data_IF_663420527905
#
_entry.id   IF_663420527905
#
_cell.length_a   1.000
_cell.length_b   1.000
_cell.length_c   1.000
_cell.angle_alpha   90.00
_cell.angle_beta   90.00
_cell.angle_gamma   90.00
#
_symmetry.space_group_name_H-M   'P 1'
#
loop_
_entity.id
_entity.type
_entity.pdbx_description
1 polymer ?
#
# COMPACT_ATOMS: atom_id res chain seq x y z
N UNK A 1 9.84 11.23 0.98
CA UNK A 1 11.19 10.91 -0.26
C UNK A 1 12.12 10.06 0.97
N UNK A 2 13.32 9.50 0.62
CA UNK A 2 14.29 8.78 0.44
C UNK A 2 14.70 9.09 2.51
N UNK A 3 15.06 10.26 2.89
CA UNK A 3 15.13 10.67 4.39
C UNK A 3 14.20 10.53 5.40
N UNK A 4 13.25 10.32 5.25
CA UNK A 4 11.80 10.26 5.38
C UNK A 4 12.04 8.59 6.22
N UNK A 5 11.80 7.51 4.80
CA UNK A 5 12.11 6.19 5.09
C UNK A 5 13.01 5.63 5.85
N UNK A 6 13.98 6.55 5.56
CA UNK A 6 15.16 6.02 6.98
C UNK A 6 14.85 6.16 7.91
N UNK A 7 14.43 7.30 8.06
CA UNK A 7 14.25 7.89 9.77
C UNK A 7 13.02 7.19 10.23
N UNK A 8 12.33 6.79 9.13
CA UNK A 8 10.84 5.66 9.75
C UNK A 8 11.60 4.27 10.21
N UNK A 9 12.48 3.91 9.25
CA UNK A 9 13.12 2.50 9.74
C UNK A 9 13.91 2.50 10.40
N UNK A 10 14.49 4.30 11.34
CA UNK A 10 15.28 3.92 12.51
C UNK A 10 14.53 3.88 13.48
N UNK A 11 13.37 3.98 13.94
CA UNK A 11 12.13 4.47 14.70
C UNK A 11 11.44 3.20 14.86
N UNK A 12 11.00 2.39 14.00
CA UNK A 12 10.33 1.60 14.06
C UNK A 12 10.93 -0.27 13.72
N UNK A 13 10.37 -1.26 14.60
CA UNK A 13 10.89 -2.16 13.47
C UNK A 13 10.23 -2.82 12.78
N UNK A 14 9.25 -2.69 12.14
CA UNK A 14 8.29 -2.41 11.08
C UNK A 14 8.09 -1.26 10.37
N UNK A 15 8.35 -0.96 9.28
CA UNK A 15 7.67 -0.02 8.45
C UNK A 15 7.00 -0.66 7.11
N UNK A 16 6.06 -0.07 6.59
CA UNK A 16 4.96 -0.35 5.53
C UNK A 16 5.12 0.70 4.87
N UNK A 17 5.23 0.72 3.74
CA UNK A 17 5.05 1.63 2.60
C UNK A 17 3.56 1.15 1.51
N UNK A 18 2.55 2.06 1.82
CA UNK A 18 1.73 2.14 0.76
C UNK A 18 2.01 3.24 -0.52
N UNK A 19 2.52 3.09 -1.56
CA UNK A 19 2.55 3.87 -2.62
C UNK A 19 0.88 3.54 -3.68
N UNK A 20 0.43 4.62 -3.69
CA UNK A 20 -0.91 5.00 -4.70
C UNK A 20 -0.46 6.53 -6.14
N UNK A 21 -1.37 6.19 -6.97
CA UNK A 21 -1.24 7.48 -7.88
C UNK A 21 -0.86 6.77 -8.87
N UNK A 22 -0.66 5.61 -9.53
CA UNK A 22 -0.66 5.09 -10.66
C UNK A 22 0.83 5.85 -11.57
N UNK A 23 0.85 6.13 -12.95
CA UNK A 23 2.20 6.60 -13.34
C UNK A 23 2.78 7.39 -12.21
N UNK A 24 2.75 8.43 -11.73
CA UNK A 24 3.86 8.90 -10.51
C UNK A 24 4.34 7.69 -9.61
N UNK A 25 3.68 6.89 -9.40
CA UNK A 25 4.69 6.08 -8.52
C UNK A 25 5.04 4.74 -9.14
N UNK A 26 4.99 4.36 -10.34
CA UNK A 26 5.77 3.49 -10.94
C UNK A 26 6.94 4.72 -11.56
N UNK A 27 7.17 5.63 -11.55
CA UNK A 27 7.91 6.48 -12.34
C UNK A 27 9.08 6.55 -11.46
N UNK A 28 8.59 7.07 -9.74
CA UNK A 28 9.13 7.12 -8.69
C UNK A 28 10.08 5.95 -8.63
N UNK A 29 9.44 4.66 -8.15
CA UNK A 29 9.73 3.72 -7.58
C UNK A 29 11.30 2.95 -8.61
N UNK A 30 11.75 3.11 -9.47
CA UNK A 30 12.73 2.85 -10.03
C UNK A 30 13.66 3.99 -9.82
N UNK A 31 13.94 5.13 -9.41
CA UNK A 31 14.59 5.78 -9.05
C UNK A 31 15.11 6.00 -7.94
N UNK A 32 14.50 5.10 -6.98
CA UNK A 32 15.12 5.13 -5.50
C UNK A 32 14.84 3.86 -5.02
N UNK A 33 14.67 2.68 -5.53
CA UNK A 33 14.17 1.07 -5.40
C UNK A 33 16.25 0.68 -4.51
N UNK A 34 16.91 1.21 -5.49
CA UNK A 34 18.60 1.11 -5.19
C UNK A 34 18.83 1.40 -3.88
N UNK A 35 18.30 2.60 -3.20
CA UNK A 35 18.29 2.73 -1.75
C UNK A 35 17.41 2.42 -0.78
N UNK A 36 16.20 1.63 -1.49
CA UNK A 36 15.23 1.46 -0.27
C UNK A 36 15.52 -0.01 -0.44
N UNK A 37 16.29 -0.79 -0.92
CA UNK A 37 16.09 -2.44 -0.96
C UNK A 37 16.99 -2.90 0.00
N UNK A 38 17.71 -1.91 0.91
CA UNK A 38 19.03 -2.23 1.39
C UNK A 38 17.94 -1.71 3.24
N UNK A 39 17.12 -1.48 3.11
CA UNK A 39 15.70 -1.02 4.61
C UNK A 39 15.34 -2.41 4.50
N UNK A 40 15.81 -3.27 5.58
CA UNK A 40 15.66 -4.80 5.93
C UNK A 40 14.35 -4.43 6.66
N UNK A 41 14.04 -3.25 7.54
CA UNK A 41 12.56 -3.09 8.09
C UNK A 41 11.67 -2.48 7.30
N UNK A 42 11.83 -2.37 5.66
CA UNK A 42 10.83 -2.08 5.33
C UNK A 42 10.26 -2.95 4.26
N UNK A 43 9.09 -2.73 4.28
CA UNK A 43 7.83 -3.56 3.01
C UNK A 43 7.30 -2.23 2.10
N UNK A 44 7.48 -2.06 0.66
CA UNK A 44 6.29 -1.27 -0.14
C UNK A 44 5.97 -2.11 -1.41
N UNK A 45 4.34 -1.78 -0.66
CA UNK A 45 3.39 -2.11 -1.75
C UNK A 45 3.28 -0.81 -2.68
N UNK A 46 2.10 -0.95 -3.88
CA UNK A 46 2.05 -0.28 -4.54
C UNK A 46 -0.04 -0.74 -4.97
N UNK A 47 -0.74 0.20 -4.55
CA UNK A 47 -2.09 -0.23 -5.16
C UNK A 47 -2.34 0.10 -5.62
N UNK A 48 -3.14 -0.32 -6.85
CA UNK A 48 -3.40 -0.29 -8.42
C UNK A 48 -4.06 0.83 -8.26
N UNK A 49 -4.43 1.79 -9.68
CA UNK A 49 -5.29 2.68 -10.07
C UNK A 49 -7.10 2.92 -9.90
N UNK A 50 -7.20 0.86 -10.38
CA UNK A 50 -7.89 0.39 -10.64
C UNK A 50 -8.68 0.30 -8.86
N UNK A 51 -7.82 -0.17 -8.14
CA UNK A 51 -8.60 -0.75 -6.88
C UNK A 51 -8.52 0.37 -5.81
N UNK A 52 -7.74 2.00 -6.26
CA UNK A 52 -7.53 2.59 -5.58
C UNK A 52 -8.84 3.81 -6.07
N UNK A 53 -9.82 3.29 -6.85
CA UNK A 53 -10.59 4.29 -7.52
C UNK A 53 -12.07 3.74 -6.72
N UNK A 54 -12.06 2.25 -6.64
CA UNK A 54 -12.85 1.09 -6.04
C UNK A 54 -12.96 1.58 -4.88
N UNK A 55 -11.52 1.79 -3.69
CA UNK A 55 -12.10 1.78 -2.84
C UNK A 55 -12.19 3.42 -2.28
N UNK A 56 -11.89 4.37 -3.15
CA UNK A 56 -12.50 5.99 -3.05
C UNK A 56 -13.88 6.29 -3.11
N UNK A 57 -14.73 4.63 -3.55
CA UNK A 57 -16.12 4.33 -3.89
C UNK A 57 -16.13 4.49 -3.02
N UNK A 58 -16.22 3.64 -1.79
CA UNK A 58 -16.64 3.18 -0.57
C UNK A 58 -16.37 4.70 0.51
N UNK A 59 -16.08 5.00 0.14
CA UNK A 59 -15.75 6.46 0.75
C UNK A 59 -17.31 7.36 1.49
N UNK A 60 -17.22 7.18 2.82
CA UNK A 60 -18.71 7.74 3.01
C UNK A 60 -18.62 9.13 4.01
N UNK A 61 -19.62 10.24 4.16
CA UNK A 61 -19.30 10.70 6.07
C UNK A 61 -19.80 9.75 7.14
N UNK A 62 -19.47 8.94 7.17
CA UNK A 62 -20.31 7.88 8.16
C UNK A 62 -20.05 6.79 7.64
N UNK A 63 -18.92 6.06 7.70
CA UNK A 63 -19.05 4.25 7.08
C UNK A 63 -18.76 3.24 8.23
N UNK A 64 -19.42 2.30 7.63
CA UNK A 64 -19.07 1.01 8.36
C UNK A 64 -18.51 -0.24 7.55
N UNK A 65 -17.51 -0.27 7.64
CA UNK A 65 -16.63 -1.32 6.64
C UNK A 65 -16.35 -2.83 7.37
N UNK A 66 -16.52 -3.80 6.38
CA UNK A 66 -16.25 -4.82 6.86
C UNK A 66 -15.31 -5.51 6.21
N UNK A 67 -14.05 -6.34 6.71
CA UNK A 67 -12.72 -6.44 6.22
C UNK A 67 -12.46 -7.89 6.47
N UNK A 68 -12.53 -8.70 5.34
CA UNK A 68 -12.34 -10.21 5.42
C UNK A 68 -10.53 -10.56 5.22
N UNK A 69 -9.63 -11.01 5.48
CA UNK A 69 -8.58 -11.75 4.99
C UNK A 69 -8.84 -13.15 4.97
N UNK A 70 -8.33 -13.84 3.59
CA UNK A 70 -9.10 -15.17 3.21
C UNK A 70 -7.73 -15.10 1.99
N UNK A 71 -7.34 -16.57 2.18
CA UNK A 71 -6.00 -17.18 1.10
C UNK A 71 -4.97 -15.68 0.70
N UNK A 72 -4.57 -15.32 1.74
CA UNK A 72 -3.61 -13.68 1.29
C UNK A 72 -4.31 -12.67 0.58
N UNK A 73 -5.96 -12.64 0.11
CA UNK A 73 -6.77 -11.35 -0.08
C UNK A 73 -7.57 -10.69 0.93
N UNK A 74 -7.44 -9.60 0.39
CA UNK A 74 -7.84 -8.42 1.37
C UNK A 74 -8.94 -8.29 0.66
N UNK A 75 -10.89 -8.27 1.57
CA UNK A 75 -11.95 -7.99 0.72
C UNK A 75 -12.46 -6.63 1.58
N UNK A 76 -12.50 -5.56 1.37
CA UNK A 76 -13.22 -4.28 1.53
C UNK A 76 -14.85 -4.33 1.38
N UNK A 77 -15.71 -4.20 2.17
CA UNK A 77 -17.47 -4.11 1.64
C UNK A 77 -17.68 -3.36 2.60
N UNK A 78 -19.09 -2.30 2.25
CA UNK A 78 -20.05 -1.75 2.86
C UNK A 78 -21.49 -2.22 2.64
N UNK A 79 -22.43 -1.88 2.64
CA UNK A 79 -23.46 -2.40 2.84
C UNK A 79 -23.94 -2.85 1.35
N UNK A 80 -23.28 -1.85 0.34
CA UNK A 80 -23.43 -1.95 -1.25
C UNK A 80 -22.53 -2.57 -2.15
N UNK A 81 -21.21 -2.55 -1.66
CA UNK A 81 -20.13 -2.64 -2.30
C UNK A 81 -19.04 -3.34 -1.86
N UNK A 82 -18.82 -4.53 -2.28
CA UNK A 82 -17.71 -5.35 -2.30
C UNK A 82 -16.07 -4.82 -3.28
N UNK A 83 -15.08 -5.04 -2.45
CA UNK A 83 -14.04 -4.04 -3.25
C UNK A 83 -12.82 -5.49 -2.69
N UNK A 84 -12.41 -5.92 -3.52
CA UNK A 84 -10.72 -6.72 -3.94
C UNK A 84 -9.57 -5.96 -3.44
N UNK A 85 -9.35 -5.65 -2.53
CA UNK A 85 -7.84 -4.82 -2.58
C UNK A 85 -6.67 -5.54 -2.55
N UNK A 86 -6.24 -5.25 -4.24
CA UNK A 86 -4.83 -5.90 -4.29
C UNK A 86 -4.28 -5.28 -4.67
N UNK A 87 -2.82 -5.78 -3.95
CA UNK A 87 -1.47 -4.75 -3.76
C UNK A 87 -0.43 -5.47 -4.45
N UNK A 88 0.54 -4.39 -5.15
CA UNK A 88 1.60 -5.39 -5.78
C UNK A 88 2.86 -5.08 -5.00
N UNK A 89 3.09 -5.76 -5.05
CA UNK A 89 5.08 -5.82 -3.88
C UNK A 89 6.03 -5.51 -4.25
N UNK A 90 6.13 -4.07 -4.27
CA UNK A 90 7.73 -3.81 -4.88
C UNK A 90 9.20 -4.14 -3.70
N UNK A 91 8.79 -4.38 -2.64
CA UNK A 91 9.63 -4.88 -1.59
C UNK A 91 9.33 -6.01 -1.02
N UNK A 92 9.39 -6.74 -0.35
CA UNK A 92 9.13 -7.40 0.78
C UNK A 92 10.06 -7.72 1.79
N UNK A 93 10.38 -7.78 3.46
CA UNK A 93 11.68 -7.69 4.29
C UNK A 93 12.00 -9.43 3.87
N UNK A 94 13.34 -9.42 4.18
CA UNK A 94 13.95 -10.72 4.06
C UNK A 94 13.57 -10.96 5.58
#
# INVERSE_FOLDING_TARGET
DEKRLKKACSRADKVVLYSYGGRSSEVWWPQIENKLLKLDKLSVYRISTATQAELAGLCQRSMQLTATIQDGQLWLADETRNVLVEVEALKVPH
#
